data_IF_033956973613
#
_entry.id   IF_033956973613
#
_cell.length_a   1.000
_cell.length_b   1.000
_cell.length_c   1.000
_cell.angle_alpha   90.00
_cell.angle_beta   90.00
_cell.angle_gamma   90.00
#
_symmetry.space_group_name_H-M   'P 1'
#
loop_
_entity.id
_entity.type
_entity.pdbx_description
1 polymer ?
#
# COMPACT_ATOMS: atom_id res chain seq x y z
N UNK A 1 27.78 5.94 -3.18
CA UNK A 1 26.72 4.82 -2.54
C UNK A 1 25.74 5.65 -3.91
N UNK A 2 24.62 4.54 -4.25
CA UNK A 2 23.74 5.25 -4.90
C UNK A 2 22.64 4.96 -4.00
N UNK A 3 21.59 5.71 -3.52
CA UNK A 3 20.10 6.27 -3.05
C UNK A 3 19.21 4.87 -3.61
N UNK A 4 18.30 4.42 -2.83
CA UNK A 4 17.58 3.47 -3.38
C UNK A 4 16.02 3.52 -2.96
N UNK A 5 14.97 4.36 -3.38
CA UNK A 5 13.66 4.38 -3.19
C UNK A 5 12.62 3.27 -2.71
N UNK A 6 12.32 3.78 -1.66
CA UNK A 6 11.01 2.70 -0.69
C UNK A 6 10.14 2.92 -0.99
N UNK A 7 8.71 2.88 -1.59
CA UNK A 7 7.66 2.83 -1.87
C UNK A 7 6.60 2.45 -0.88
N UNK A 8 6.16 2.95 0.49
CA UNK A 8 5.26 1.95 1.47
C UNK A 8 3.88 1.96 0.81
N UNK A 9 3.95 0.79 0.79
CA UNK A 9 2.08 0.41 1.06
C UNK A 9 1.24 1.85 0.48
N UNK A 10 1.65 2.05 -0.90
CA UNK A 10 1.00 2.83 -2.13
C UNK A 10 -0.48 1.93 -2.79
N UNK A 11 -1.30 1.42 -2.02
CA UNK A 11 -2.05 1.11 -2.43
C UNK A 11 -3.41 1.46 -2.47
N UNK A 12 -4.44 0.70 -3.57
CA UNK A 12 -5.76 1.36 -3.35
C UNK A 12 -6.51 1.44 -2.05
N UNK A 13 -6.48 0.86 -1.32
CA UNK A 13 -7.53 0.80 -0.16
C UNK A 13 -7.04 2.13 0.68
N UNK A 14 -5.29 2.56 0.73
CA UNK A 14 -5.14 3.47 1.45
C UNK A 14 -4.76 4.80 0.77
N UNK A 15 -5.53 5.07 -0.26
CA UNK A 15 -6.17 6.01 -1.03
C UNK A 15 -7.50 6.45 -0.99
N UNK A 16 -7.51 7.44 -1.70
CA UNK A 16 -9.13 8.20 -1.41
C UNK A 16 -10.08 7.10 -1.99
N UNK A 17 -11.10 6.93 -1.50
CA UNK A 17 -12.06 5.76 -2.09
C UNK A 17 -11.53 4.46 -1.58
N UNK A 18 -10.54 4.16 -0.79
CA UNK A 18 -10.21 2.96 -0.34
C UNK A 18 -10.91 2.77 1.28
N UNK A 19 -10.71 1.59 1.69
CA UNK A 19 -11.18 1.20 2.62
C UNK A 19 -10.71 1.92 4.01
N UNK A 20 -9.10 1.94 3.63
CA UNK A 20 -8.62 2.75 4.71
C UNK A 20 -7.62 4.04 4.10
N UNK A 21 -8.98 4.92 3.47
CA UNK A 21 -8.13 5.59 2.47
C UNK A 21 -7.77 7.28 3.25
N UNK A 22 -6.74 7.63 2.89
CA UNK A 22 -6.17 8.85 3.51
C UNK A 22 -6.52 10.28 2.23
N UNK A 23 -6.20 10.84 2.81
CA UNK A 23 -7.12 12.53 2.31
C UNK A 23 -6.38 12.78 0.66
N UNK A 24 -4.89 12.88 0.67
CA UNK A 24 -3.86 12.65 -0.29
C UNK A 24 -3.31 11.87 -0.44
N UNK A 25 -3.69 10.30 -0.67
CA UNK A 25 -3.09 9.33 -0.89
C UNK A 25 -3.04 9.33 -2.47
N UNK A 26 -3.74 10.42 -3.48
CA UNK A 26 -3.45 10.27 -4.90
C UNK A 26 -2.10 11.44 -5.30
N UNK A 27 -2.06 12.37 -4.33
CA UNK A 27 -1.34 13.16 -4.44
C UNK A 27 0.35 12.64 -4.12
N UNK A 28 0.20 12.08 -2.88
CA UNK A 28 1.29 11.11 -2.51
C UNK A 28 1.94 10.48 -3.90
N UNK A 29 0.89 9.49 -4.51
CA UNK A 29 1.34 8.58 -5.54
C UNK A 29 1.48 9.34 -6.95
N UNK A 30 0.80 10.48 -7.14
CA UNK A 30 1.80 11.40 -8.29
C UNK A 30 3.22 11.83 -8.04
N UNK A 31 3.39 12.19 -6.90
CA UNK A 31 4.55 12.42 -6.30
C UNK A 31 5.90 11.36 -6.36
N UNK A 32 5.54 10.04 -5.94
CA UNK A 32 6.30 8.91 -5.53
C UNK A 32 6.40 8.65 -7.45
N UNK A 33 5.39 8.87 -8.40
CA UNK A 33 5.73 8.57 -9.75
C UNK A 33 6.66 9.45 -10.50
N UNK A 34 6.65 10.90 -9.88
CA UNK A 34 7.42 11.35 -10.31
C UNK A 34 9.08 11.71 -10.02
N UNK A 35 8.95 11.05 -8.62
CA UNK A 35 10.38 9.98 -7.73
C UNK A 35 11.09 9.56 -8.63
N UNK A 36 10.64 8.51 -8.70
CA UNK A 36 10.83 7.11 -9.31
C UNK A 36 11.96 7.08 -10.55
N UNK A 37 11.78 7.81 -11.57
CA UNK A 37 13.17 7.91 -12.35
C UNK A 37 14.19 8.52 -11.88
N UNK A 38 14.31 9.51 -11.16
CA UNK A 38 15.28 9.63 -10.62
C UNK A 38 16.45 8.55 -9.57
N UNK A 39 15.46 7.49 -9.77
CA UNK A 39 16.45 6.28 -8.81
C UNK A 39 16.88 4.62 -9.24
N UNK A 40 18.18 4.48 -9.51
CA UNK A 40 17.98 3.53 -10.47
C UNK A 40 17.47 1.95 -9.46
N UNK A 41 17.68 2.31 -8.12
CA UNK A 41 16.88 1.45 -7.75
C UNK A 41 15.32 1.80 -7.09
N UNK A 42 13.99 0.79 -6.97
CA UNK A 42 13.09 1.21 -6.83
C UNK A 42 12.41 -0.21 -5.93
N UNK A 43 11.94 -0.27 -4.97
CA UNK A 43 11.61 -1.21 -4.27
C UNK A 43 9.87 -0.77 -3.11
N UNK A 44 9.26 -2.04 -3.02
CA UNK A 44 7.89 -1.41 -2.74
C UNK A 44 7.85 -2.06 -1.40
N UNK A 45 6.91 -1.96 -0.56
CA UNK A 45 6.20 -2.33 0.38
C UNK A 45 4.56 -2.72 0.33
N UNK A 46 4.02 -4.14 0.71
CA UNK A 46 2.46 -4.06 0.70
C UNK A 46 1.96 -4.83 1.81
N UNK A 47 0.72 -4.29 2.19
CA UNK A 47 -0.29 -4.86 3.40
C UNK A 47 -0.75 -6.14 2.29
N UNK A 48 -0.80 -7.17 2.68
CA UNK A 48 -1.31 -8.34 2.28
C UNK A 48 -1.68 -9.75 2.61
N UNK A 49 -3.45 -9.22 3.16
CA UNK A 49 -3.97 -10.30 3.99
C UNK A 49 -4.70 -11.01 3.86
N UNK A 50 -4.35 -12.47 3.94
CA UNK A 50 -4.90 -13.61 3.82
C UNK A 50 -6.21 -13.80 4.69
N UNK A 51 -5.76 -13.83 6.37
CA UNK A 51 -6.67 -14.60 7.21
C UNK A 51 -6.53 -13.99 8.15
N UNK A 52 -6.32 -12.32 8.33
CA UNK A 52 -5.71 -12.23 9.51
C UNK A 52 -6.60 -11.93 11.25
N UNK A 53 -7.72 -12.83 10.70
CA UNK A 53 -8.19 -12.73 12.29
C UNK A 53 -9.15 -11.58 12.95
N UNK A 54 -9.07 -11.34 14.24
CA UNK A 54 -9.17 -10.29 14.78
C UNK A 54 -8.84 -8.80 14.52
N UNK A 55 -7.73 -8.78 13.06
CA UNK A 55 -7.24 -7.46 12.70
C UNK A 55 -8.23 -6.96 12.19
N UNK A 56 -9.14 -8.05 11.46
CA UNK A 56 -10.30 -7.21 10.57
C UNK A 56 -12.02 -7.49 11.29
N UNK A 57 -12.27 -5.99 11.33
CA UNK A 57 -13.47 -5.89 12.48
C UNK A 57 -14.73 -5.17 11.56
N UNK A 58 -15.95 -5.39 11.83
CA UNK A 58 -16.95 -4.63 11.29
C UNK A 58 -17.65 -3.61 11.87
N UNK A 59 -16.49 -3.57 13.34
CA UNK A 59 -16.81 -2.35 14.19
C UNK A 59 -15.51 -2.49 14.92
N UNK A 60 -14.81 -1.83 14.04
CA UNK A 60 -13.13 -2.01 13.94
C UNK A 60 -12.68 -0.63 15.64
N UNK A 61 -11.93 -0.86 16.16
CA UNK A 61 -11.85 0.28 17.31
C UNK A 61 -10.66 1.06 16.89
N UNK A 62 -9.69 0.57 15.39
CA UNK A 62 -8.26 1.45 15.04
C UNK A 62 -7.34 1.74 16.05
N UNK A 63 -7.24 0.88 17.04
CA UNK A 63 -6.03 0.19 17.90
C UNK A 63 -5.35 -0.73 17.41
N UNK A 64 -6.65 -1.97 17.59
CA UNK A 64 -6.21 -3.57 17.58
C UNK A 64 -7.00 -4.50 16.48
N UNK A 65 -7.93 -3.43 15.73
CA UNK A 65 -8.42 -3.77 14.61
C UNK A 65 -9.11 -2.52 13.68
N UNK A 66 -9.30 -2.91 12.35
CA UNK A 66 -9.40 -2.41 11.35
C UNK A 66 -10.89 -3.13 10.21
N UNK A 67 -11.15 -2.27 9.41
CA UNK A 67 -12.04 -2.65 8.30
C UNK A 67 -11.58 -3.39 7.06
N UNK A 68 -11.94 -4.39 6.36
CA UNK A 68 -11.85 -5.14 5.94
C UNK A 68 -10.84 -4.21 4.57
N UNK A 69 -9.38 -4.99 4.52
CA UNK A 69 -8.60 -3.93 3.60
C UNK A 69 -7.62 -4.43 3.04
N UNK A 70 -6.58 -4.51 1.92
CA UNK A 70 -5.59 -5.36 1.84
C UNK A 70 -5.98 -6.36 1.74
N UNK A 71 -6.75 -6.97 1.15
CA UNK A 71 -7.32 -8.20 0.78
C UNK A 71 -5.99 -9.05 -0.33
N UNK A 72 -5.37 -10.12 0.41
CA UNK A 72 -4.62 -10.74 -0.81
C UNK A 72 -5.14 -10.59 -2.34
N UNK A 73 -4.38 -10.76 -3.22
CA UNK A 73 -4.72 -10.33 -4.46
C UNK A 73 -6.40 -9.70 -5.04
N UNK A 74 -6.45 -8.71 -3.62
CA UNK A 74 -7.88 -7.70 -4.48
C UNK A 74 -7.22 -6.43 -5.38
N UNK A 75 -8.20 -5.81 -5.45
CA UNK A 75 -8.38 -4.72 -6.12
C UNK A 75 -7.71 -3.45 -5.18
N UNK A 76 -7.74 -3.88 -3.78
CA UNK A 76 -7.35 -2.86 -2.60
C UNK A 76 -6.44 -2.95 -2.48
N UNK A 77 -5.59 -4.26 -2.37
CA UNK A 77 -4.34 -4.35 -2.32
C UNK A 77 -3.08 -4.21 -3.42
N UNK A 78 -3.63 -4.30 -4.57
CA UNK A 78 -3.00 -3.48 -5.79
C UNK A 78 -2.58 -2.09 -5.61
N UNK A 79 -1.07 -2.18 -5.89
CA UNK A 79 -0.53 -0.93 -5.85
C UNK A 79 -1.47 0.58 -7.04
N UNK A 80 -1.44 1.42 -6.52
CA UNK A 80 -2.11 2.70 -6.71
C UNK A 80 -1.10 2.86 -8.31
N UNK A 81 -2.18 3.24 -9.64
CA UNK A 81 -2.15 2.97 -10.79
C UNK A 81 -1.16 4.42 -11.00
N UNK A 82 -0.71 4.99 -10.55
CA UNK A 82 0.37 6.06 -10.72
C UNK A 82 1.70 5.80 -11.08
N UNK A 83 1.71 4.72 -9.40
CA UNK A 83 2.94 4.04 -9.48
C UNK A 83 3.95 3.63 -10.41
N UNK A 84 4.44 3.55 -10.88
CA UNK A 84 5.70 2.96 -11.32
C UNK A 84 5.45 1.62 -11.13
N UNK A 85 6.14 0.20 -12.08
CA UNK A 85 6.77 -0.94 -11.23
C UNK A 85 7.66 -0.86 -10.94
N UNK A 86 8.18 -1.60 -9.48
CA UNK A 86 9.18 -1.64 -8.68
C UNK A 86 9.98 -2.80 -8.85
N UNK A 87 11.53 -3.26 -8.81
CA UNK A 87 11.95 -4.59 -8.94
C UNK A 87 12.00 -5.25 -8.15
N UNK A 88 11.30 -5.12 -6.90
CA UNK A 88 10.85 -5.98 -5.68
C UNK A 88 9.58 -5.25 -5.00
N UNK A 89 8.58 -6.51 -4.66
CA UNK A 89 7.74 -6.23 -3.45
C UNK A 89 7.58 -7.25 -2.15
N UNK A 90 7.38 -6.22 -1.41
CA UNK A 90 8.37 -7.17 0.02
C UNK A 90 6.32 -6.83 0.38
N UNK A 91 6.04 -8.07 0.80
CA UNK A 91 4.27 -8.11 1.16
C UNK A 91 4.90 -8.43 2.75
N UNK A 92 4.09 -7.88 3.90
CA UNK A 92 3.86 -7.90 4.65
C UNK A 92 2.12 -8.25 5.24
N UNK A 93 2.42 -8.69 6.71
CA UNK A 93 0.72 -8.93 7.02
C UNK A 93 0.26 -9.90 6.45
N UNK A 94 0.62 -11.52 5.94
CA UNK A 94 0.36 -12.18 5.33
C UNK A 94 -0.36 -13.52 5.98
N UNK A 95 -0.84 -12.89 6.99
CA UNK A 95 -1.69 -13.85 8.21
C UNK A 95 -2.67 -13.66 7.93
#
# INVERSE_FOLDING_TARGET
MKPALIIVDVQHDFCPGGALGTERGNEVAAKIASLQQDYETVVATQDWHIDPGSHFSTDPDFVDSWPVHCVADSHGAAMHEAVGPAQAYFRKGEY
#
